data_IF_599066161680
#
_entry.id   IF_599066161680
#
_cell.length_a   1.000
_cell.length_b   1.000
_cell.length_c   1.000
_cell.angle_alpha   90.00
_cell.angle_beta   90.00
_cell.angle_gamma   90.00
#
_symmetry.space_group_name_H-M   'P 1'
#
loop_
_entity.id
_entity.type
_entity.pdbx_description
1 polymer ?
#
# COMPACT_ATOMS: atom_id res chain seq x y z
N UNK A 1 -9.61 2.29 4.95
CA UNK A 1 -10.75 1.48 5.78
C UNK A 1 -9.83 0.69 6.40
N UNK A 2 -10.16 0.27 7.38
CA UNK A 2 -9.23 -0.32 8.56
C UNK A 2 -9.00 -1.98 8.06
N UNK A 3 -7.81 -2.35 8.14
CA UNK A 3 -7.46 -4.01 8.28
C UNK A 3 -8.79 -4.76 8.96
N UNK A 4 -9.11 -5.14 8.75
CA UNK A 4 -9.85 -6.27 9.52
C UNK A 4 -9.48 -7.42 10.34
N UNK A 5 -8.98 -7.42 11.52
CA UNK A 5 -8.34 -8.46 12.09
C UNK A 5 -9.31 -9.83 12.55
N UNK A 6 -8.72 -10.70 12.40
CA UNK A 6 -9.90 -12.13 12.60
C UNK A 6 -9.32 -12.22 14.38
N UNK A 7 -9.82 -12.88 15.08
CA UNK A 7 -9.34 -13.07 16.64
C UNK A 7 -8.23 -13.75 17.10
N UNK A 8 -7.58 -14.78 15.79
CA UNK A 8 -6.69 -14.98 16.18
C UNK A 8 -5.22 -14.55 15.57
N UNK A 9 -5.16 -12.56 15.69
CA UNK A 9 -4.29 -11.85 15.41
C UNK A 9 -3.94 -12.11 13.64
N UNK A 10 -4.42 -12.56 12.73
CA UNK A 10 -4.53 -13.15 11.37
C UNK A 10 -5.31 -11.93 10.48
N UNK A 11 -4.88 -11.26 9.52
CA UNK A 11 -5.16 -10.50 8.41
C UNK A 11 -6.67 -11.12 8.14
N UNK A 12 -8.05 -10.50 8.05
CA UNK A 12 -9.08 -10.82 7.75
C UNK A 12 -9.24 -10.36 6.17
N UNK A 13 -8.41 -11.05 5.28
CA UNK A 13 -8.89 -10.62 3.89
C UNK A 13 -9.56 -11.07 3.33
N UNK A 14 -10.63 -11.63 3.68
CA UNK A 14 -11.89 -11.63 3.06
C UNK A 14 -12.75 -10.62 3.59
N UNK A 15 -13.59 -10.53 4.33
CA UNK A 15 -13.15 -8.90 5.09
C UNK A 15 -12.80 -7.83 4.60
N UNK A 16 -11.75 -7.35 4.36
CA UNK A 16 -11.00 -6.76 3.32
C UNK A 16 -11.28 -6.81 2.29
N UNK A 17 -11.41 -8.12 1.11
CA UNK A 17 -12.04 -8.02 -0.04
C UNK A 17 -13.27 -7.48 -0.35
N UNK A 18 -14.79 -7.60 0.48
CA UNK A 18 -15.52 -7.81 0.87
C UNK A 18 -16.00 -5.78 0.71
N UNK A 19 -14.94 -5.25 1.84
CA UNK A 19 -15.36 -3.64 2.56
C UNK A 19 -15.23 -3.44 0.73
N UNK A 20 -13.56 -3.38 0.23
CA UNK A 20 -13.35 -2.95 -1.14
C UNK A 20 -13.99 -3.35 -2.37
N UNK A 21 -14.98 -4.17 -2.45
CA UNK A 21 -15.70 -4.42 -3.18
C UNK A 21 -16.95 -3.12 -3.29
N UNK A 22 -17.12 -2.69 -2.25
CA UNK A 22 -18.27 -1.62 -2.35
C UNK A 22 -17.74 0.26 -2.37
N UNK A 23 -16.28 0.35 -2.51
CA UNK A 23 -15.58 1.31 -3.28
C UNK A 23 -16.17 1.60 -4.65
N UNK A 24 -15.98 2.82 -5.13
CA UNK A 24 -16.57 3.07 -6.17
C UNK A 24 -15.39 3.62 -7.15
N UNK A 25 -15.54 3.60 -8.46
CA UNK A 25 -14.76 4.70 -9.13
C UNK A 25 -14.17 5.24 -9.29
N UNK A 26 -13.09 5.86 -8.58
CA UNK A 26 -12.53 7.39 -8.54
C UNK A 26 -11.94 7.56 -6.88
N UNK A 27 -12.97 6.45 -6.08
CA UNK A 27 -12.52 6.78 -4.65
C UNK A 27 -11.10 6.52 -4.95
N UNK A 28 -10.19 6.90 -3.39
CA UNK A 28 -8.73 6.94 -3.09
C UNK A 28 -8.88 5.88 -2.17
N UNK A 29 -7.71 4.91 -2.24
CA UNK A 29 -8.28 3.62 -1.60
C UNK A 29 -6.46 3.58 -0.86
N UNK A 30 -6.30 3.92 0.53
CA UNK A 30 -4.95 4.02 1.37
C UNK A 30 -4.51 2.44 1.79
N UNK A 31 -3.29 2.40 1.50
CA UNK A 31 -2.58 1.04 1.93
C UNK A 31 -1.75 1.40 2.65
N UNK A 32 -1.13 0.63 3.81
CA UNK A 32 0.20 0.86 4.13
C UNK A 32 0.92 -0.21 3.70
N UNK A 33 2.06 0.56 3.26
CA UNK A 33 2.80 -0.58 1.69
C UNK A 33 3.47 -1.89 2.87
N UNK A 34 3.82 -1.47 3.67
CA UNK A 34 4.61 -2.76 4.65
C UNK A 34 4.67 -2.10 6.26
N UNK A 35 4.47 -2.68 6.92
CA UNK A 35 4.76 -2.75 8.76
C UNK A 35 3.56 -2.15 8.93
N UNK A 36 1.87 -2.71 8.60
CA UNK A 36 1.07 -1.70 8.96
C UNK A 36 0.69 -1.31 10.40
N UNK A 37 0.81 -0.28 10.97
CA UNK A 37 0.51 0.01 12.20
C UNK A 37 -1.34 0.42 12.31
N UNK A 38 -1.65 -0.38 13.60
CA UNK A 38 -0.68 -0.83 14.91
C UNK A 38 -0.38 -2.31 14.68
N UNK A 39 -1.08 -3.11 14.10
CA UNK A 39 -1.44 -4.60 14.18
C UNK A 39 0.20 -5.20 13.56
N UNK A 40 1.23 -4.53 12.76
CA UNK A 40 2.40 -5.56 12.06
C UNK A 40 1.91 -6.22 11.26
N UNK A 41 0.67 -6.69 10.69
CA UNK A 41 0.11 -7.38 9.79
C UNK A 41 0.11 -6.94 8.31
N UNK A 42 0.78 -7.59 7.50
CA UNK A 42 1.32 -7.17 6.00
C UNK A 42 0.03 -8.25 5.58
N UNK A 43 -0.68 -7.98 3.75
CA UNK A 43 -0.55 -9.07 3.18
C UNK A 43 0.34 -9.75 2.90
N UNK A 44 0.38 -11.02 2.28
CA UNK A 44 0.89 -11.97 1.32
C UNK A 44 0.98 -11.38 0.03
N UNK A 45 2.22 -11.83 -0.82
CA UNK A 45 2.59 -11.14 -1.99
C UNK A 45 0.98 -11.60 -3.02
N UNK A 46 0.91 -12.92 -2.75
CA UNK A 46 -0.53 -13.05 -3.44
C UNK A 46 -1.87 -12.45 -3.41
N UNK A 47 -1.89 -12.17 -2.01
CA UNK A 47 -2.90 -10.86 -2.03
C UNK A 47 -2.71 -9.88 -2.10
N UNK A 48 -1.66 -9.59 -2.61
CA UNK A 48 -1.15 -8.06 -3.10
C UNK A 48 -1.57 -8.24 -3.94
N UNK A 49 -1.40 -8.99 -5.10
CA UNK A 49 -1.39 -9.28 -6.58
C UNK A 49 -2.86 -9.45 -6.76
N UNK A 50 -3.73 -10.00 -5.48
CA UNK A 50 -5.16 -9.80 -5.60
C UNK A 50 -5.73 -8.82 -5.48
N UNK A 51 -5.51 -7.88 -4.59
CA UNK A 51 -5.48 -6.21 -4.74
C UNK A 51 -5.54 -5.46 -5.47
N UNK A 52 -4.55 -5.52 -5.93
CA UNK A 52 -4.31 -5.00 -7.16
C UNK A 52 -5.00 -5.05 -8.12
N UNK A 53 -5.24 -6.40 -8.92
CA UNK A 53 -6.33 -6.92 -9.17
C UNK A 53 -7.64 -6.44 -9.57
N UNK A 54 -8.28 -6.41 -8.61
CA UNK A 54 -9.32 -5.85 -7.84
C UNK A 54 -9.87 -4.52 -8.06
N UNK A 55 -8.32 -3.78 -7.53
CA UNK A 55 -8.19 -2.06 -8.18
C UNK A 55 -8.75 -1.50 -9.40
N UNK A 56 -7.87 -2.78 -10.39
CA UNK A 56 -8.23 -1.76 -11.36
C UNK A 56 -9.52 -2.51 -12.28
N UNK A 57 -10.17 -3.56 -11.95
CA UNK A 57 -11.70 -3.97 -12.12
C UNK A 57 -12.65 -2.80 -11.54
N UNK A 58 -12.32 -2.71 -10.52
CA UNK A 58 -13.13 -1.56 -9.65
C UNK A 58 -12.49 -0.32 -9.70
N UNK A 59 -11.67 0.12 -10.44
CA UNK A 59 -11.28 1.62 -10.76
C UNK A 59 -11.09 2.65 -10.20
N UNK A 60 -10.53 1.94 -8.66
CA UNK A 60 -10.90 3.35 -7.71
C UNK A 60 -8.56 3.40 -7.89
N UNK A 61 -8.70 4.77 -7.27
CA UNK A 61 -6.85 5.28 -7.55
C UNK A 61 -6.18 4.58 -5.99
N UNK A 62 -5.09 3.80 -5.77
CA UNK A 62 -4.68 3.19 -5.00
C UNK A 62 -3.36 4.06 -4.10
N UNK A 63 -3.48 4.96 -2.91
CA UNK A 63 -2.38 5.35 -2.61
C UNK A 63 -1.96 4.17 -1.13
N UNK A 64 -0.64 4.96 -1.35
CA UNK A 64 0.81 3.43 -0.65
C UNK A 64 1.02 5.07 0.48
N UNK A 65 1.03 4.74 1.57
CA UNK A 65 1.46 4.93 2.75
C UNK A 65 2.65 4.02 3.07
N UNK A 66 4.31 4.68 3.23
CA UNK A 66 5.78 3.72 2.80
C UNK A 66 6.31 4.37 3.63
N UNK A 67 6.14 4.53 5.08
CA UNK A 67 6.85 5.47 6.62
C UNK A 67 7.84 4.35 6.71
N UNK A 68 7.83 3.43 6.83
CA UNK A 68 8.53 2.23 7.24
C UNK A 68 9.30 1.54 6.67
N UNK A 69 9.42 1.44 5.19
CA UNK A 69 10.48 0.61 4.33
C UNK A 69 11.47 0.24 4.83
N UNK A 70 11.81 -0.81 5.13
CA UNK A 70 13.02 -1.48 5.09
C UNK A 70 13.24 -1.90 6.95
N UNK A 71 12.13 -1.54 7.30
CA UNK A 71 12.10 -2.01 8.60
C UNK A 71 11.37 -3.54 9.41
N UNK A 72 10.41 -3.93 8.32
CA UNK A 72 9.94 -5.78 8.14
C UNK A 72 11.22 -6.70 7.46
N UNK A 73 11.22 -6.59 6.63
CA UNK A 73 11.60 -8.02 5.89
C UNK A 73 13.00 -7.47 5.03
N UNK A 74 13.41 -6.01 4.66
CA UNK A 74 14.39 -5.59 4.11
C UNK A 74 13.41 -4.81 2.65
N UNK A 75 14.60 -3.57 2.35
CA UNK A 75 14.11 -2.37 1.74
C UNK A 75 13.62 -3.29 0.25
N UNK A 76 13.83 -4.10 -0.16
CA UNK A 76 13.06 -4.80 -1.46
C UNK A 76 11.93 -5.49 -1.76
N UNK A 77 11.83 -5.98 -0.41
CA UNK A 77 10.85 -7.69 0.19
C UNK A 77 9.39 -6.43 0.59
N UNK A 78 9.73 -5.45 1.44
CA UNK A 78 8.66 -4.40 1.94
C UNK A 78 8.44 -3.89 0.46
N UNK A 79 8.77 -3.58 -0.37
CA UNK A 79 8.49 -3.15 -1.58
C UNK A 79 7.64 -3.56 -2.30
N UNK A 80 6.98 -5.14 -2.42
CA UNK A 80 6.49 -6.25 -3.28
C UNK A 80 5.06 -6.18 -3.06
N UNK A 81 4.38 -5.38 -2.63
CA UNK A 81 2.90 -4.91 -2.74
C UNK A 81 2.95 -3.76 -3.66
N UNK A 82 3.65 -2.81 -3.30
CA UNK A 82 3.60 -1.62 -3.96
C UNK A 82 4.17 -1.81 -5.75
N UNK A 83 4.95 -2.92 -5.52
CA UNK A 83 5.66 -3.45 -6.95
C UNK A 83 4.63 -3.98 -8.24
N UNK A 84 3.20 -5.09 -7.38
CA UNK A 84 2.33 -5.62 -7.90
C UNK A 84 1.30 -4.66 -8.18
N UNK A 85 0.80 -3.85 -7.47
CA UNK A 85 0.45 -2.59 -7.90
C UNK A 85 0.42 -1.65 -8.99
N UNK A 86 1.74 -1.02 -9.11
CA UNK A 86 2.50 -0.32 -10.25
C UNK A 86 2.58 -1.44 -11.56
N UNK A 87 2.60 -2.68 -11.51
CA UNK A 87 3.31 -3.55 -12.88
C UNK A 87 1.40 -3.40 -13.82
N UNK A 88 0.06 -3.40 -12.90
CA UNK A 88 -1.06 -2.95 -13.30
C UNK A 88 -1.41 -1.64 -13.81
N UNK A 89 -1.18 -0.81 -12.68
CA UNK A 89 -2.02 0.46 -12.57
C UNK A 89 -0.96 1.79 -13.59
N UNK A 90 -1.93 2.52 -14.77
CA UNK A 90 -1.42 3.79 -14.72
C UNK A 90 -0.71 4.28 -14.39
N UNK A 91 -1.63 5.11 -13.05
CA UNK A 91 -1.27 5.86 -12.07
C UNK A 91 -1.74 5.56 -10.62
N UNK A 92 -0.72 6.06 -9.67
CA UNK A 92 -0.88 5.41 -8.27
C UNK A 92 -0.33 6.90 -7.58
N UNK A 93 -0.33 6.82 -6.37
CA UNK A 93 0.20 7.76 -5.56
C UNK A 93 0.69 7.05 -4.12
N UNK A 94 2.36 7.16 -4.09
CA UNK A 94 3.13 7.11 -2.52
C UNK A 94 3.66 8.15 -1.61
N UNK A 95 2.64 8.28 -0.54
CA UNK A 95 3.51 9.19 0.32
C UNK A 95 4.71 8.42 0.93
N UNK A 96 6.10 8.45 0.87
CA UNK A 96 7.16 8.15 1.35
C UNK A 96 7.12 9.14 2.88
N UNK A 97 7.70 8.52 4.04
CA UNK A 97 7.93 9.16 5.12
C UNK A 97 9.75 9.17 5.05
N UNK A 98 10.48 9.42 5.28
CA UNK A 98 11.66 9.20 5.55
C UNK A 98 11.94 10.18 6.92
N UNK A 99 12.04 9.44 7.71
CA UNK A 99 12.67 9.41 9.14
C UNK A 99 13.95 9.53 9.18
N UNK A 100 15.25 10.40 9.10
CA UNK A 100 16.08 10.67 9.20
C UNK A 100 16.28 10.67 11.09
N UNK A 101 16.99 9.65 11.39
CA UNK A 101 17.71 9.56 13.04
C UNK A 101 18.42 10.63 13.36
N UNK A 102 18.53 12.00 13.47
CA UNK A 102 19.28 12.95 13.96
C UNK A 102 18.75 13.30 14.94
N UNK A 103 18.69 13.21 16.48
CA UNK A 103 18.76 13.84 17.64
C UNK A 103 19.42 14.85 17.44
N UNK A 104 19.08 16.27 18.02
CA UNK A 104 17.59 16.71 17.94
C UNK A 104 16.83 17.34 17.26
N UNK A 105 16.72 17.19 15.95
CA UNK A 105 15.95 18.27 14.66
C UNK A 105 15.48 16.95 14.01
N UNK A 106 14.21 17.05 14.56
CA UNK A 106 12.83 16.27 13.31
C UNK A 106 13.05 17.13 12.62
N UNK A 107 13.73 16.61 11.33
CA UNK A 107 13.25 17.22 9.86
C UNK A 107 12.16 16.08 9.35
N UNK A 108 11.11 16.13 9.22
CA UNK A 108 10.38 15.36 8.57
C UNK A 108 10.39 15.81 6.87
N UNK A 109 10.93 14.81 6.28
CA UNK A 109 11.06 14.86 5.09
C UNK A 109 10.20 14.02 3.97
N UNK A 110 9.56 14.29 3.46
CA UNK A 110 8.06 13.60 3.01
C UNK A 110 8.07 13.86 1.30
N UNK A 111 8.20 12.77 0.97
CA UNK A 111 8.09 12.92 -0.41
C UNK A 111 6.70 12.46 -0.86
N UNK A 112 6.01 13.25 -1.73
CA UNK A 112 4.46 12.41 -2.65
C UNK A 112 4.78 12.17 -3.88
N UNK A 113 5.45 10.90 -4.37
CA UNK A 113 5.34 10.23 -5.72
C UNK A 113 4.06 10.00 -6.51
N UNK A 114 3.58 10.76 -7.82
CA UNK A 114 2.82 10.37 -8.29
C UNK A 114 3.50 9.94 -9.10
N UNK A 115 3.21 8.48 -9.45
CA UNK A 115 4.26 7.03 -9.94
C UNK A 115 3.10 6.59 -11.52
N UNK A 116 3.83 6.19 -12.71
CA UNK A 116 2.55 5.83 -13.78
C UNK A 116 3.70 4.68 -14.01
N UNK A 117 2.65 3.34 -13.68
CA UNK A 117 3.35 2.37 -14.22
C UNK A 117 3.55 1.71 -15.72
N UNK A 118 2.79 2.26 -16.34
CA UNK A 118 2.36 2.23 -17.93
C UNK A 118 2.54 3.56 -18.81
N UNK A 119 3.74 4.06 -18.57
CA UNK A 119 3.88 5.28 -19.56
C UNK A 119 4.51 4.85 -20.43
N UNK A 120 4.24 3.98 -21.23
CA UNK A 120 4.98 3.54 -22.93
C UNK A 120 4.27 3.22 -24.05
N UNK A 121 2.87 3.94 -23.69
CA UNK A 121 1.68 3.75 -24.79
C UNK A 121 1.46 5.14 -25.42
N UNK A 122 2.66 5.95 -25.62
CA UNK A 122 1.77 7.33 -26.41
C UNK A 122 2.72 7.60 -27.33
#
# INVERSE_FOLDING_TARGET
>A
MPITMRPNHTLDFDGMLASLNEAQAGDVVLFHGCCHNPTGIDPTLEQWQQLAQLSVEKGWLPLFDFAYQGFARGLEEDAEGLRAFVALHKELLVCELLLEELWPVQRTRGCLHAGCGRCRDR
#
